data_IF_628161974031
#
_entry.id   IF_628161974031
#
_cell.length_a   1.000
_cell.length_b   1.000
_cell.length_c   1.000
_cell.angle_alpha   90.00
_cell.angle_beta   90.00
_cell.angle_gamma   90.00
#
_symmetry.space_group_name_H-M   'P 1'
#
loop_
_entity.id
_entity.type
_entity.pdbx_description
1 polymer ?
#
# COMPACT_ATOMS: atom_id res chain seq x y z
N UNK A 1 -8.17 -9.91 -2.52
CA UNK A 1 -8.95 -10.33 -3.44
C UNK A 1 -9.47 -9.02 -4.74
N UNK A 2 -9.75 -9.54 -6.00
CA UNK A 2 -10.41 -8.66 -6.96
C UNK A 2 -11.44 -9.74 -6.85
N UNK A 3 -12.71 -8.80 -7.17
CA UNK A 3 -13.79 -8.89 -7.39
C UNK A 3 -14.47 -8.66 -8.30
N UNK A 4 -13.77 -8.45 -9.55
CA UNK A 4 -13.94 -8.48 -10.60
C UNK A 4 -12.56 -8.49 -11.46
N UNK A 5 -12.38 -8.78 -12.45
CA UNK A 5 -11.77 -8.42 -13.76
C UNK A 5 -11.20 -7.49 -13.76
N UNK A 6 -9.19 -7.16 -13.62
CA UNK A 6 -9.11 -6.11 -13.57
C UNK A 6 -8.33 -5.50 -14.96
N UNK A 7 -9.05 -4.73 -15.59
CA UNK A 7 -9.11 -4.31 -17.20
C UNK A 7 -7.51 -3.65 -17.15
N UNK A 8 -6.63 -3.31 -16.05
CA UNK A 8 -5.35 -2.59 -16.25
C UNK A 8 -3.98 -3.57 -15.39
N UNK A 9 -3.32 -2.54 -15.92
CA UNK A 9 -2.00 -3.27 -14.65
C UNK A 9 -1.81 -1.87 -13.83
N UNK A 10 -2.03 -2.32 -12.54
CA UNK A 10 -2.25 -1.21 -10.93
C UNK A 10 -0.58 -1.25 -10.54
N UNK A 11 -0.62 -0.34 -10.18
CA UNK A 11 0.96 0.11 -9.21
C UNK A 11 0.57 0.61 -7.60
N UNK A 12 1.55 0.12 -6.53
CA UNK A 12 1.14 0.21 -5.40
C UNK A 12 1.94 1.18 -5.07
N UNK A 13 1.43 2.01 -4.03
CA UNK A 13 2.09 3.17 -3.07
C UNK A 13 2.29 3.10 -1.92
N UNK A 14 3.56 2.77 -1.60
CA UNK A 14 3.47 2.44 -0.26
C UNK A 14 4.06 3.48 0.65
N UNK A 15 3.45 4.32 1.46
CA UNK A 15 3.89 5.55 2.42
C UNK A 15 4.52 5.23 3.60
N UNK A 16 5.64 5.93 3.74
CA UNK A 16 5.58 6.25 5.73
C UNK A 16 5.04 7.47 6.33
N UNK A 17 4.39 7.89 6.72
CA UNK A 17 3.78 8.82 7.77
C UNK A 17 4.83 9.02 8.80
N UNK A 18 5.09 10.45 9.01
CA UNK A 18 5.08 11.10 10.78
C UNK A 18 4.35 10.41 11.61
N UNK A 19 4.20 11.08 12.64
CA UNK A 19 3.79 11.27 13.68
C UNK A 19 2.58 11.79 13.56
N UNK A 20 2.91 13.55 12.63
CA UNK A 20 1.97 14.53 12.63
C UNK A 20 1.07 14.01 11.21
N UNK A 21 0.90 12.48 10.56
CA UNK A 21 0.42 12.26 9.55
C UNK A 21 0.85 12.73 8.05
N UNK A 22 2.24 13.30 7.89
CA UNK A 22 2.86 13.69 6.81
C UNK A 22 3.49 12.81 6.16
N UNK A 23 3.82 12.51 4.69
CA UNK A 23 4.84 11.31 4.47
C UNK A 23 6.22 12.20 3.94
N UNK A 24 6.46 11.11 4.88
CA UNK A 24 7.86 11.02 4.80
C UNK A 24 9.08 10.13 3.72
N UNK A 25 7.97 9.18 3.39
CA UNK A 25 8.83 8.64 2.52
C UNK A 25 8.04 8.03 1.59
N UNK A 26 8.11 7.44 0.43
CA UNK A 26 7.40 7.42 -0.59
C UNK A 26 7.70 6.14 -1.37
N UNK A 27 7.33 5.17 -1.70
CA UNK A 27 7.73 3.71 -2.62
C UNK A 27 6.53 3.25 -3.60
N UNK A 28 6.74 3.65 -5.08
CA UNK A 28 6.04 3.32 -6.10
C UNK A 28 6.86 2.13 -6.35
N UNK A 29 5.45 0.85 -6.79
CA UNK A 29 5.98 -0.41 -7.43
C UNK A 29 4.85 -1.10 -8.32
N UNK A 30 5.08 -1.67 -9.52
CA UNK A 30 4.29 -2.23 -10.12
C UNK A 30 3.58 -3.43 -9.07
N UNK A 31 2.08 -4.02 -9.30
CA UNK A 31 1.24 -5.26 -8.77
C UNK A 31 1.77 -6.26 -9.38
N UNK A 32 2.79 -7.11 -9.09
CA UNK A 32 3.02 -8.65 -10.06
C UNK A 32 3.25 -9.41 -8.82
N UNK A 33 1.81 -10.19 -8.30
CA UNK A 33 1.97 -11.22 -7.62
C UNK A 33 2.61 -12.64 -8.46
N UNK A 34 3.58 -13.29 -7.78
CA UNK A 34 4.27 -14.73 -8.86
C UNK A 34 4.65 -13.84 -10.05
N UNK A 35 4.92 -12.62 -10.32
CA UNK A 35 5.47 -11.97 -11.43
C UNK A 35 4.26 -11.58 -12.34
N UNK A 36 2.85 -11.99 -12.25
CA UNK A 36 2.04 -11.98 -12.95
C UNK A 36 1.07 -10.47 -12.74
N UNK A 37 1.21 -9.93 -13.85
CA UNK A 37 0.65 -8.47 -13.82
C UNK A 37 -0.79 -8.14 -13.35
N UNK A 38 -1.39 -7.65 -12.69
CA UNK A 38 -2.72 -7.42 -12.42
C UNK A 38 -4.00 -7.25 -13.38
N UNK A 39 -3.94 -7.22 -14.39
CA UNK A 39 -4.98 -7.79 -15.44
C UNK A 39 -5.12 -8.99 -15.78
N UNK A 40 -3.98 -9.98 -15.16
CA UNK A 40 -4.04 -11.88 -15.78
C UNK A 40 -4.62 -12.40 -14.19
N UNK A 41 -5.02 -11.27 -13.29
CA UNK A 41 -5.31 -12.10 -12.17
C UNK A 41 -6.80 -12.49 -12.13
N UNK A 42 -7.11 -13.83 -11.62
CA UNK A 42 -8.23 -14.26 -11.35
C UNK A 42 -9.05 -13.80 -10.44
N UNK A 43 -10.44 -13.73 -10.81
CA UNK A 43 -11.08 -12.57 -9.70
C UNK A 43 -11.33 -13.68 -8.67
N UNK A 44 -11.61 -13.39 -7.53
CA UNK A 44 -11.78 -13.84 -6.08
C UNK A 44 -10.92 -14.77 -5.81
N UNK A 45 -10.00 -14.77 -6.03
CA UNK A 45 -8.23 -15.52 -6.05
C UNK A 45 -7.50 -14.24 -5.01
N UNK A 46 -6.73 -14.98 -4.04
CA UNK A 46 -6.08 -14.18 -3.52
C UNK A 46 -4.70 -14.32 -3.77
N UNK A 47 -4.14 -12.72 -3.97
CA UNK A 47 -3.00 -13.05 -5.08
C UNK A 47 -1.63 -12.08 -3.85
N UNK A 48 -0.62 -12.60 -3.80
CA UNK A 48 0.51 -12.07 -2.78
C UNK A 48 1.41 -11.30 -3.32
N UNK A 49 1.85 -10.45 -3.34
CA UNK A 49 2.86 -9.59 -3.53
C UNK A 49 3.75 -8.51 -2.89
N UNK A 50 4.81 -9.59 -2.58
CA UNK A 50 5.94 -9.19 -1.00
C UNK A 50 6.39 -8.04 -1.83
N UNK A 51 6.55 -6.87 -0.98
CA UNK A 51 7.08 -5.22 -1.26
C UNK A 51 7.91 -5.44 0.08
N UNK A 52 9.56 -5.08 -0.27
CA UNK A 52 10.08 -4.21 0.89
C UNK A 52 10.33 -3.17 0.84
N UNK A 53 10.32 -2.22 1.98
CA UNK A 53 9.80 -1.13 1.94
C UNK A 53 11.43 -0.97 2.64
N UNK A 54 12.48 0.04 2.35
CA UNK A 54 13.82 0.64 2.65
C UNK A 54 13.62 1.77 3.32
N UNK A 55 13.36 1.53 4.64
CA UNK A 55 13.49 3.01 5.54
C UNK A 55 14.92 3.84 5.43
N UNK A 56 15.09 4.90 5.56
CA UNK A 56 15.83 5.78 5.50
C UNK A 56 16.55 5.10 7.36
N UNK A 57 18.05 5.29 6.85
CA UNK A 57 18.85 4.89 8.29
C UNK A 57 18.59 6.06 9.50
N UNK A 58 18.50 7.06 8.66
CA UNK A 58 18.53 8.48 9.41
C UNK A 58 17.34 8.55 10.26
N UNK A 59 16.72 8.07 10.17
CA UNK A 59 15.09 8.44 10.70
C UNK A 59 14.97 8.33 12.15
N UNK A 60 14.72 9.35 12.91
CA UNK A 60 14.80 9.68 14.29
C UNK A 60 13.67 7.91 15.24
N UNK A 61 13.73 8.01 16.13
CA UNK A 61 13.15 7.15 17.50
C UNK A 61 12.02 7.85 17.03
N UNK A 62 10.86 6.96 17.46
CA UNK A 62 9.78 7.41 17.38
C UNK A 62 8.29 6.29 16.92
N UNK A 63 6.91 7.17 16.24
CA UNK A 63 6.03 6.06 16.15
C UNK A 63 5.84 6.63 14.67
N UNK A 64 6.31 5.80 13.55
CA UNK A 64 5.48 6.30 11.95
C UNK A 64 4.20 5.15 11.70
N UNK A 65 3.62 5.92 10.82
CA UNK A 65 2.39 5.04 10.21
C UNK A 65 2.71 4.64 8.68
N UNK A 66 2.20 3.11 8.52
CA UNK A 66 2.58 2.60 7.25
C UNK A 66 1.46 2.98 6.27
N UNK A 67 1.29 3.96 5.34
CA UNK A 67 0.13 3.88 4.40
C UNK A 67 0.05 3.12 2.97
N UNK A 68 -0.82 2.47 2.40
CA UNK A 68 -0.90 2.09 1.18
C UNK A 68 -2.20 2.48 0.37
N UNK A 69 -1.96 2.96 -0.95
CA UNK A 69 -2.62 2.96 -1.77
C UNK A 69 -2.23 2.02 -3.26
N UNK A 70 -3.75 1.96 -4.07
CA UNK A 70 -3.75 1.13 -5.23
C UNK A 70 -3.58 1.85 -6.39
N UNK A 71 -3.10 2.59 -7.62
CA UNK A 71 -3.73 2.98 -8.92
C UNK A 71 -3.19 2.59 -9.50
N UNK A 72 -3.94 2.86 -11.27
CA UNK A 72 -3.33 2.76 -12.14
C UNK A 72 -2.42 3.97 -12.83
N UNK A 73 -0.88 3.56 -12.96
CA UNK A 73 0.14 4.14 -13.30
C UNK A 73 -0.59 5.72 -14.02
N UNK A 74 -1.60 5.44 -15.14
CA UNK A 74 -2.40 6.43 -15.64
C UNK A 74 -2.44 7.60 -15.22
N UNK A 75 -3.46 7.21 -14.14
CA UNK A 75 -4.32 8.01 -12.87
C UNK A 75 -3.93 8.00 -11.75
N UNK A 76 -2.54 8.06 -11.80
CA UNK A 76 -1.96 8.25 -9.96
C UNK A 76 -2.78 8.97 -9.33
N UNK A 77 -3.63 10.11 -9.53
CA UNK A 77 -3.96 11.17 -8.76
C UNK A 77 -5.82 10.35 -8.51
N UNK A 78 -5.95 8.97 -8.74
CA UNK A 78 -7.11 8.72 -8.63
C UNK A 78 -6.82 6.93 -8.11
N UNK A 79 -6.20 6.81 -6.73
CA UNK A 79 -6.40 5.49 -6.16
C UNK A 79 -7.68 5.30 -6.22
N UNK A 80 -7.47 3.44 -6.27
CA UNK A 80 -8.66 2.73 -5.66
C UNK A 80 -9.17 2.94 -4.62
N UNK A 81 -10.70 2.81 -4.67
CA UNK A 81 -11.03 2.49 -2.88
C UNK A 81 -10.73 1.01 -2.51
N UNK A 82 -10.00 1.01 -1.17
CA UNK A 82 -10.18 0.57 -0.35
C UNK A 82 -10.82 0.33 0.30
N UNK A 83 -11.81 -1.25 0.38
CA UNK A 83 -12.96 -2.07 0.83
C UNK A 83 -12.60 -2.79 1.60
N UNK A 84 -13.02 -2.24 3.07
CA UNK A 84 -12.64 -3.43 4.30
C UNK A 84 -13.74 -4.67 4.27
N UNK A 85 -13.53 -5.88 4.67
CA UNK A 85 -14.18 -7.33 4.79
C UNK A 85 -15.02 -6.72 6.24
N UNK A 86 -14.71 -6.03 7.38
CA UNK A 86 -15.07 -5.65 8.23
C UNK A 86 -16.40 -4.68 7.76
N UNK A 87 -17.80 -4.91 8.41
CA UNK A 87 -18.61 -4.04 8.20
C UNK A 87 -18.53 -2.86 8.79
N UNK A 88 -18.76 -1.91 9.19
CA UNK A 88 -18.65 -0.44 9.30
C UNK A 88 -16.99 0.49 9.47
N UNK A 89 -16.09 -0.27 8.38
CA UNK A 89 -15.20 0.27 8.70
C UNK A 89 -14.73 1.08 7.12
N UNK A 90 -14.97 2.63 7.64
CA UNK A 90 -15.17 3.51 6.07
C UNK A 90 -14.15 3.28 5.04
N UNK A 91 -14.58 3.19 4.02
CA UNK A 91 -14.25 3.48 3.02
C UNK A 91 -13.21 4.31 2.23
N UNK A 92 -11.94 4.12 2.16
CA UNK A 92 -10.82 5.14 2.05
C UNK A 92 -10.00 4.75 0.45
N UNK A 93 -9.13 5.55 0.18
CA UNK A 93 -8.43 5.02 -1.11
C UNK A 93 -6.92 5.36 0.00
N UNK A 94 -6.46 5.08 0.90
CA UNK A 94 -5.37 4.70 1.63
C UNK A 94 -6.22 4.07 2.68
N UNK A 95 -5.08 2.61 2.51
CA UNK A 95 -4.71 1.79 3.77
C UNK A 95 -4.20 1.67 4.44
N UNK A 96 -4.37 2.16 5.72
CA UNK A 96 -3.00 2.11 7.18
C UNK A 96 -3.17 0.60 7.12
N UNK A 97 -1.72 0.12 7.25
CA UNK A 97 -1.60 -1.01 7.59
C UNK A 97 -0.79 -1.24 9.06
N UNK A 98 -0.76 -0.30 9.73
CA UNK A 98 -0.08 -0.28 10.90
C UNK A 98 0.76 0.66 11.33
N UNK A 99 1.47 1.04 12.33
CA UNK A 99 2.14 1.18 13.18
C UNK A 99 3.35 0.95 13.43
N UNK A 100 4.46 1.99 12.67
CA UNK A 100 5.74 0.98 12.79
C UNK A 100 6.74 1.81 13.97
N UNK A 101 7.31 1.39 15.26
CA UNK A 101 7.82 1.84 16.20
C UNK A 101 9.73 2.01 15.89
N UNK A 102 10.28 3.25 15.78
CA UNK A 102 11.63 2.79 16.04
C UNK A 102 12.35 3.13 17.16
N UNK A 103 13.00 2.18 18.00
CA UNK A 103 13.10 1.98 19.33
C UNK A 103 14.78 3.26 19.16
N UNK A 104 14.98 3.80 20.13
CA UNK A 104 16.48 4.23 20.22
C UNK A 104 17.61 2.54 20.09
N UNK A 105 18.35 2.73 19.10
CA UNK A 105 19.19 1.78 19.27
C UNK A 105 20.35 1.82 20.89
N UNK A 106 20.34 0.43 21.44
CA UNK A 106 21.29 0.57 22.61
C UNK A 106 22.69 -0.06 21.84
#
# INVERSE_FOLDING_TARGET
MAQAPLPVDYSVSVRLLDPAGNPLYNQDAPLRADGAPTSTWAADRLAFDPHRLRLPETLPPGTYTLALSVYWYAEADRPLTVVSSQPGVAQATVARLGTLTLAEGG
#
